data_IF_973900940913
#
_entry.id   IF_973900940913
#
_cell.length_a   1.000
_cell.length_b   1.000
_cell.length_c   1.000
_cell.angle_alpha   90.00
_cell.angle_beta   90.00
_cell.angle_gamma   90.00
#
_symmetry.space_group_name_H-M   'P 1'
#
loop_
_entity.id
_entity.type
_entity.pdbx_description
1 polymer ?
#
# COMPACT_ATOMS: atom_id res chain seq x y z
N UNK A 1 8.02 -7.80 31.79
CA UNK A 1 8.83 -7.11 30.65
C UNK A 1 7.86 -7.27 29.78
N UNK A 2 7.38 -6.05 29.05
CA UNK A 2 6.66 -5.44 27.68
C UNK A 2 8.11 -5.04 26.74
N UNK A 3 8.36 -6.61 26.00
CA UNK A 3 9.45 -5.99 25.10
C UNK A 3 8.07 -5.20 24.19
N UNK A 4 8.22 -3.64 24.53
CA UNK A 4 7.83 -2.94 23.88
C UNK A 4 8.81 -2.89 22.03
N UNK A 5 8.23 -3.74 21.21
CA UNK A 5 8.96 -3.61 20.13
C UNK A 5 9.03 -2.49 19.40
N UNK A 6 10.11 -1.71 19.91
CA UNK A 6 10.62 -0.81 19.48
C UNK A 6 10.30 -0.26 18.13
N UNK A 7 9.03 0.26 17.40
CA UNK A 7 8.68 -0.12 15.98
C UNK A 7 9.86 1.35 15.40
N UNK A 8 10.63 0.89 14.68
CA UNK A 8 11.80 1.90 13.71
C UNK A 8 10.77 2.59 12.54
N UNK A 9 10.29 3.61 13.35
CA UNK A 9 9.19 4.84 12.77
C UNK A 9 9.99 5.48 11.70
N UNK A 10 11.26 5.28 11.28
CA UNK A 10 11.81 5.67 9.71
C UNK A 10 11.74 4.47 8.98
N UNK A 11 12.00 3.24 9.58
CA UNK A 11 11.54 2.10 8.41
C UNK A 11 10.10 2.14 8.44
N UNK A 12 9.27 2.43 9.45
CA UNK A 12 7.93 2.58 9.06
C UNK A 12 7.63 3.50 7.78
N UNK A 13 8.00 4.87 8.36
CA UNK A 13 8.02 5.20 6.84
C UNK A 13 8.21 5.33 5.38
N UNK A 14 9.77 4.93 5.45
CA UNK A 14 10.33 4.23 3.91
C UNK A 14 9.45 3.35 3.27
N UNK A 15 9.00 2.31 4.14
CA UNK A 15 7.83 1.26 3.68
C UNK A 15 6.49 2.22 3.08
N UNK A 16 5.86 2.87 4.10
CA UNK A 16 4.50 3.78 3.58
C UNK A 16 5.24 4.61 2.25
N UNK A 17 5.98 5.06 1.90
CA UNK A 17 6.79 5.43 0.94
C UNK A 17 6.52 5.11 -0.11
N UNK A 18 7.80 4.18 -0.16
CA UNK A 18 7.72 2.77 -1.25
C UNK A 18 6.42 2.20 -1.19
N UNK A 19 5.23 1.79 -0.57
CA UNK A 19 4.12 1.12 -0.84
C UNK A 19 3.59 2.75 -1.88
N UNK A 20 3.26 3.59 -1.51
CA UNK A 20 2.93 4.76 -2.03
C UNK A 20 3.18 4.79 -3.65
N UNK A 21 4.69 4.60 -3.87
CA UNK A 21 5.44 4.51 -4.91
C UNK A 21 5.11 3.53 -5.71
N UNK A 22 4.61 2.68 -5.73
CA UNK A 22 4.41 1.39 -6.20
C UNK A 22 3.35 1.42 -6.59
N UNK A 23 2.29 1.88 -5.55
CA UNK A 23 0.96 2.30 -6.25
C UNK A 23 0.63 3.18 -7.29
N UNK A 24 1.78 4.04 -7.31
CA UNK A 24 1.43 5.12 -8.27
C UNK A 24 1.82 3.81 -9.90
N UNK A 25 2.92 3.37 -9.71
CA UNK A 25 3.00 2.63 -10.74
C UNK A 25 2.47 1.56 -11.17
N UNK A 26 1.65 0.91 -10.66
CA UNK A 26 1.29 0.52 -10.78
C UNK A 26 -0.73 0.69 -10.98
N UNK A 27 -0.90 2.01 -10.83
CA UNK A 27 -1.92 2.69 -11.56
C UNK A 27 -1.37 3.02 -13.31
N UNK A 28 0.06 3.56 -13.47
CA UNK A 28 0.06 3.77 -14.52
C UNK A 28 0.77 3.14 -15.73
N UNK A 29 0.66 1.52 -15.23
CA UNK A 29 1.05 0.31 -15.70
C UNK A 29 -0.23 0.58 -17.32
N UNK A 30 0.12 0.22 -18.24
CA UNK A 30 -1.00 -0.21 -19.14
C UNK A 30 -2.11 -1.23 -19.17
N UNK A 31 -3.03 -1.16 -18.82
CA UNK A 31 -3.34 -3.13 -18.43
C UNK A 31 -3.84 -3.19 -20.10
N UNK A 32 -4.11 -4.27 -20.78
CA UNK A 32 -4.50 -4.75 -21.94
C UNK A 32 -5.61 -5.35 -21.62
N UNK A 33 -6.79 -4.31 -21.93
CA UNK A 33 -8.10 -4.85 -21.78
C UNK A 33 -8.35 -5.52 -23.51
N UNK A 34 -8.73 -7.24 -22.71
CA UNK A 34 -8.77 -8.32 -23.95
C UNK A 34 -10.26 -8.20 -24.06
N UNK A 35 -10.33 -7.74 -25.53
CA UNK A 35 -11.67 -7.52 -26.22
C UNK A 35 -12.10 -9.37 -26.58
N UNK A 36 -13.03 -9.64 -25.67
CA UNK A 36 -13.27 -10.77 -26.27
C UNK A 36 -13.77 -11.65 -27.77
N UNK A 37 -13.78 -10.58 -28.42
CA UNK A 37 -14.53 -11.17 -30.00
C UNK A 37 -12.70 -11.40 -30.73
N UNK A 38 -11.45 -10.43 -29.55
CA UNK A 38 -10.33 -10.82 -30.34
C UNK A 38 -9.55 -12.21 -30.36
N UNK A 39 -10.33 -13.21 -29.68
CA UNK A 39 -9.79 -14.51 -29.33
C UNK A 39 -9.87 -15.56 -30.12
N UNK A 40 -11.32 -14.98 -30.74
CA UNK A 40 -12.50 -16.17 -31.28
C UNK A 40 -11.68 -17.32 -32.04
N UNK A 41 -11.52 -18.80 -31.57
CA UNK A 41 -10.96 -19.61 -31.80
C UNK A 41 -9.65 -20.00 -30.86
N UNK A 42 -9.09 -19.50 -30.41
CA UNK A 42 -8.23 -19.68 -29.27
C UNK A 42 -8.62 -20.28 -28.07
N UNK A 43 -7.85 -21.90 -27.89
CA UNK A 43 -7.95 -22.02 -26.65
C UNK A 43 -7.81 -21.04 -25.19
N UNK A 44 -7.63 -20.29 -25.60
CA UNK A 44 -7.25 -18.98 -24.24
C UNK A 44 -8.61 -18.74 -24.21
N UNK A 45 -9.64 -18.04 -25.49
CA UNK A 45 -10.42 -17.90 -24.77
C UNK A 45 -11.56 -17.88 -24.07
N UNK A 46 -11.70 -19.42 -23.86
CA UNK A 46 -12.44 -20.04 -23.14
C UNK A 46 -12.33 -19.60 -21.38
N UNK A 47 -10.69 -19.40 -21.21
CA UNK A 47 -10.19 -19.21 -19.87
C UNK A 47 -10.02 -17.51 -19.63
N UNK A 48 -10.49 -16.83 -20.83
CA UNK A 48 -10.16 -15.58 -20.30
C UNK A 48 -11.68 -15.22 -19.30
N UNK A 49 -11.44 -14.80 -18.51
CA UNK A 49 -12.58 -13.97 -17.70
C UNK A 49 -12.87 -12.98 -17.97
N UNK A 50 -13.82 -12.46 -18.74
CA UNK A 50 -14.30 -10.86 -18.93
C UNK A 50 -14.70 -10.37 -17.30
N UNK A 51 -13.82 -10.01 -16.79
CA UNK A 51 -13.75 -8.96 -16.06
C UNK A 51 -13.30 -7.75 -16.37
N UNK A 52 -13.41 -6.71 -15.86
CA UNK A 52 -12.22 -5.63 -16.13
C UNK A 52 -11.23 -5.58 -15.05
N UNK A 53 -10.25 -6.24 -15.42
CA UNK A 53 -8.73 -6.22 -14.64
C UNK A 53 -8.62 -4.79 -14.38
N UNK A 54 -8.51 -3.66 -15.25
CA UNK A 54 -8.47 -2.23 -14.98
C UNK A 54 -9.35 -2.44 -13.69
N UNK A 55 -10.35 -2.58 -12.88
CA UNK A 55 -11.00 -1.93 -11.95
C UNK A 55 -10.44 -3.03 -10.55
N UNK A 56 -10.08 -4.13 -10.72
CA UNK A 56 -9.44 -4.90 -9.71
C UNK A 56 -8.25 -3.99 -9.00
N UNK A 57 -7.50 -3.67 -10.38
CA UNK A 57 -6.12 -3.09 -10.31
C UNK A 57 -6.32 -1.72 -9.43
N UNK A 58 -7.40 -0.89 -9.70
CA UNK A 58 -7.72 0.25 -8.92
C UNK A 58 -7.87 0.01 -7.78
N UNK A 59 -8.73 -1.07 -7.58
CA UNK A 59 -9.06 -1.66 -6.33
C UNK A 59 -7.75 -1.69 -5.10
N UNK A 60 -7.17 -2.38 -5.63
CA UNK A 60 -5.26 -2.85 -5.27
C UNK A 60 -5.07 -1.29 -4.93
N UNK A 61 -4.81 -0.77 -5.98
CA UNK A 61 -4.31 0.91 -5.71
C UNK A 61 -4.82 1.68 -4.40
N UNK A 62 -6.13 1.56 -4.42
CA UNK A 62 -6.93 2.32 -3.68
C UNK A 62 -5.90 2.14 -1.88
N UNK A 63 -6.29 0.06 -1.70
CA UNK A 63 -5.99 -0.64 -0.89
C UNK A 63 -4.39 0.04 0.01
N UNK A 64 -3.60 -0.02 -1.35
CA UNK A 64 -2.44 0.10 -0.91
C UNK A 64 -1.99 1.71 -0.71
N UNK A 65 -2.31 2.89 -1.36
CA UNK A 65 -3.01 3.84 -0.69
C UNK A 65 -3.67 4.53 0.17
N UNK A 66 -4.60 3.80 1.04
CA UNK A 66 -4.65 3.63 2.40
C UNK A 66 -3.97 2.98 3.03
N UNK A 67 -3.76 2.26 3.27
CA UNK A 67 -2.98 1.10 3.89
C UNK A 67 -1.29 2.52 4.22
N UNK A 68 -0.95 3.04 3.12
CA UNK A 68 0.34 3.71 3.17
C UNK A 68 0.38 4.93 4.02
N UNK A 69 -0.95 5.85 3.93
CA UNK A 69 -1.58 6.70 5.17
C UNK A 69 -1.72 6.21 6.26
N UNK A 70 -2.45 5.61 6.57
CA UNK A 70 -2.62 4.85 7.66
C UNK A 70 -1.11 4.53 8.60
N UNK A 71 -0.39 4.06 7.81
CA UNK A 71 1.57 3.77 8.08
C UNK A 71 1.85 5.03 8.57
N UNK A 72 2.02 5.88 7.93
CA UNK A 72 2.27 7.44 7.96
C UNK A 72 1.55 7.94 9.47
N UNK A 73 0.63 7.99 9.54
CA UNK A 73 -0.14 8.48 10.85
C UNK A 73 0.23 7.47 11.98
N UNK A 74 0.23 6.08 11.82
CA UNK A 74 0.56 5.77 13.05
C UNK A 74 2.12 6.22 13.60
N UNK A 75 2.89 6.47 12.28
CA UNK A 75 4.19 6.67 12.36
C UNK A 75 4.55 8.07 13.39
N UNK A 76 3.62 9.16 12.85
CA UNK A 76 3.38 10.36 13.12
C UNK A 76 2.86 10.47 14.93
N UNK A 77 2.01 9.49 14.93
CA UNK A 77 1.53 8.99 16.79
C UNK A 77 2.88 8.75 17.39
N UNK A 78 3.78 7.49 16.97
CA UNK A 78 4.71 7.04 17.58
C UNK A 78 5.76 8.35 18.41
N UNK A 79 5.95 8.74 17.94
CA UNK A 79 7.06 9.92 17.32
C UNK A 79 6.38 11.14 18.78
N UNK A 80 5.07 10.91 18.42
CA UNK A 80 4.19 12.06 19.30
C UNK A 80 4.60 11.64 20.93
N UNK A 81 4.01 10.22 20.77
CA UNK A 81 4.36 9.47 22.05
C UNK A 81 5.76 9.51 22.43
N UNK A 82 6.80 9.24 21.88
CA UNK A 82 8.15 9.51 22.30
C UNK A 82 9.06 10.48 22.50
N UNK A 83 8.02 11.97 22.36
CA UNK A 83 8.83 13.10 22.47
C UNK A 83 8.33 13.10 23.95
N UNK A 84 7.12 12.72 24.46
CA UNK A 84 6.20 13.67 25.17
C UNK A 84 6.58 12.29 26.43
N UNK A 85 7.63 11.06 26.17
CA UNK A 85 7.77 10.54 27.73
C UNK A 85 9.35 11.08 27.53
N UNK A 86 9.79 11.52 26.82
CA UNK A 86 11.41 11.78 26.73
C UNK A 86 11.52 13.28 27.42
N UNK A 87 10.68 14.13 27.02
CA UNK A 87 10.40 15.75 28.33
C UNK A 87 10.13 14.93 29.30
N UNK A 88 9.07 13.67 29.83
CA UNK A 88 9.33 13.05 31.22
C UNK A 88 10.26 12.91 31.95
N UNK A 89 11.03 12.37 31.93
CA UNK A 89 12.12 11.69 32.43
C UNK A 89 13.35 12.44 31.94
N UNK A 90 13.51 13.77 31.16
CA UNK A 90 14.62 14.39 31.24
C UNK A 90 14.06 15.88 32.30
N UNK A 91 13.36 15.89 33.00
CA UNK A 91 12.76 16.86 34.13
C UNK A 91 12.73 16.22 35.38
N UNK A 92 12.85 14.95 35.50
CA UNK A 92 12.29 14.79 36.87
C UNK A 92 14.17 14.59 37.64
#
# INVERSE_FOLDING_TARGET
MGEIASVDVDRLRRLADAVSAAAVEIADAPWPELEPGGLRGSAVSERVRPGPVGEQVREVVEKLREWASAARTSAAMFERADAVNGDRFASG
#
